data_IF_754340558312
#
_entry.id   IF_754340558312
#
_cell.length_a   1.000
_cell.length_b   1.000
_cell.length_c   1.000
_cell.angle_alpha   90.00
_cell.angle_beta   90.00
_cell.angle_gamma   90.00
#
_symmetry.space_group_name_H-M   'P 1'
#
loop_
_entity.id
_entity.type
_entity.pdbx_description
1 polymer ?
#
# COMPACT_ATOMS: atom_id res chain seq x y z
N UNK A 1 -4.83 -6.54 8.76
CA UNK A 1 -4.51 -5.51 7.38
C UNK A 1 -3.40 -6.41 6.54
N UNK A 2 -3.73 -6.48 5.16
CA UNK A 2 -2.43 -7.61 4.62
C UNK A 2 -1.11 -6.44 4.36
N UNK A 3 -1.35 -5.70 4.30
CA UNK A 3 0.73 -4.76 4.40
C UNK A 3 1.40 -4.68 5.56
N UNK A 4 0.79 -5.44 6.72
CA UNK A 4 1.60 -5.19 8.16
C UNK A 4 3.01 -5.85 7.94
N UNK A 5 2.69 -6.85 9.20
CA UNK A 5 4.02 -7.19 9.43
C UNK A 5 4.50 -8.31 8.01
N UNK A 6 5.18 -8.57 7.05
CA UNK A 6 5.72 -9.02 6.13
C UNK A 6 6.34 -10.81 6.30
N UNK A 7 6.09 -10.87 7.55
CA UNK A 7 6.13 -12.38 7.98
C UNK A 7 4.97 -13.29 8.00
N UNK A 8 3.87 -12.15 8.22
CA UNK A 8 2.53 -12.98 7.97
C UNK A 8 2.15 -13.13 6.81
N UNK A 9 2.64 -12.17 5.74
CA UNK A 9 1.89 -12.36 4.60
C UNK A 9 2.64 -11.39 3.64
N UNK A 10 3.94 -12.69 3.04
CA UNK A 10 4.94 -12.98 2.13
C UNK A 10 4.62 -12.51 0.39
N UNK A 11 3.26 -12.62 0.60
CA UNK A 11 2.31 -12.31 -0.68
C UNK A 11 2.32 -10.97 -0.80
N UNK A 12 1.82 -9.77 0.16
CA UNK A 12 1.87 -8.37 0.10
C UNK A 12 2.87 -7.75 0.70
N UNK A 13 2.94 -7.08 -0.22
CA UNK A 13 4.14 -6.18 0.10
C UNK A 13 4.08 -5.12 1.11
N UNK A 14 5.20 -5.01 2.27
CA UNK A 14 4.91 -3.64 2.97
C UNK A 14 4.68 -2.47 2.16
N UNK A 15 3.84 -1.98 3.16
CA UNK A 15 3.71 -0.73 2.25
C UNK A 15 4.33 1.04 3.50
N UNK A 16 4.41 0.51 5.19
CA UNK A 16 4.75 0.99 5.88
C UNK A 16 6.60 1.66 5.14
N UNK A 17 6.24 2.94 5.40
CA UNK A 17 7.55 3.75 5.13
C UNK A 17 7.72 4.00 3.50
N UNK A 18 6.75 3.58 2.68
CA UNK A 18 7.14 3.92 1.47
C UNK A 18 6.92 5.47 1.20
N UNK A 19 7.37 6.16 0.01
CA UNK A 19 7.27 7.27 -0.32
C UNK A 19 5.93 7.90 -0.60
N UNK A 20 5.28 9.02 0.15
CA UNK A 20 4.03 9.42 -0.09
C UNK A 20 3.47 9.34 -1.71
N UNK A 21 4.20 9.93 -2.62
CA UNK A 21 3.93 10.14 -3.79
C UNK A 21 3.80 8.91 -4.39
N UNK A 22 4.54 7.68 -4.16
CA UNK A 22 4.64 5.95 -4.78
C UNK A 22 3.23 5.85 -4.24
N UNK A 23 2.66 6.09 -3.07
CA UNK A 23 1.62 5.43 -2.14
C UNK A 23 0.62 5.87 -3.09
N UNK A 24 0.43 7.26 -3.46
CA UNK A 24 -0.70 7.84 -4.19
C UNK A 24 -0.84 7.54 -5.40
N UNK A 25 0.28 7.52 -6.48
CA UNK A 25 0.46 6.88 -7.58
C UNK A 25 -0.26 5.49 -7.75
N UNK A 26 0.12 4.74 -6.72
CA UNK A 26 0.04 3.19 -6.70
C UNK A 26 -1.60 3.31 -6.52
N UNK A 27 -2.27 3.69 -5.66
CA UNK A 27 -3.48 3.69 -5.21
C UNK A 27 -4.34 4.45 -6.47
N UNK A 28 -4.20 5.52 -7.08
CA UNK A 28 -4.68 5.73 -8.02
C UNK A 28 -4.70 5.06 -8.98
N UNK A 29 -3.45 4.24 -9.67
CA UNK A 29 -3.27 3.34 -10.38
C UNK A 29 -4.57 2.55 -10.18
N UNK A 30 -4.40 1.80 -9.17
CA UNK A 30 -5.45 0.70 -8.73
C UNK A 30 -6.73 1.01 -9.06
N UNK A 31 -7.14 2.36 -8.27
CA UNK A 31 -8.77 2.50 -8.68
C UNK A 31 -8.75 2.98 -9.98
N UNK A 32 -7.93 3.54 -10.57
CA UNK A 32 -8.20 3.75 -12.15
C UNK A 32 -8.48 2.56 -13.14
N UNK A 33 -7.72 1.32 -12.49
CA UNK A 33 -7.53 -0.27 -12.90
C UNK A 33 -6.60 -0.28 -13.93
N UNK A 34 -5.45 0.37 -14.00
CA UNK A 34 -4.59 0.86 -14.57
C UNK A 34 -3.27 -0.13 -13.89
N UNK A 35 -3.92 -0.46 -12.73
CA UNK A 35 -2.18 -1.65 -12.03
C UNK A 35 -3.45 -2.58 -11.54
N UNK A 36 -2.37 -3.83 -12.15
CA UNK A 36 -3.24 -5.00 -11.58
C UNK A 36 -2.51 -6.01 -12.05
N UNK A 37 -3.17 -7.24 -12.70
CA UNK A 37 -2.51 -7.94 -13.72
C UNK A 37 -2.29 -9.85 -13.03
N UNK A 38 -2.03 -9.32 -11.60
CA UNK A 38 -1.88 -10.65 -10.53
C UNK A 38 -3.42 -11.29 -10.34
N UNK A 39 -3.10 -12.26 -9.67
CA UNK A 39 -4.20 -12.99 -9.13
C UNK A 39 -4.81 -12.25 -7.37
N UNK A 40 -3.58 -11.31 -6.70
CA UNK A 40 -3.94 -10.35 -5.83
C UNK A 40 -3.89 -9.27 -6.19
N UNK A 41 -4.16 -8.45 -7.43
CA UNK A 41 -3.79 -7.45 -8.00
C UNK A 41 -5.53 -6.57 -7.98
N UNK A 42 -6.23 -7.79 -8.24
CA UNK A 42 -7.64 -7.29 -8.04
C UNK A 42 -7.81 -7.00 -6.44
N UNK A 43 -7.48 -7.41 -5.21
CA UNK A 43 -7.38 -7.27 -3.92
C UNK A 43 -7.41 -5.79 -3.42
N UNK A 44 -6.07 -5.10 -4.09
CA UNK A 44 -6.12 -3.65 -4.27
C UNK A 44 -7.04 -3.14 -5.14
N UNK A 45 -7.33 -3.33 -6.26
CA UNK A 45 -8.11 -2.51 -6.94
C UNK A 45 -9.67 -2.17 -6.23
N UNK A 46 -10.09 -3.44 -5.71
CA UNK A 46 -11.08 -3.34 -4.32
C UNK A 46 -11.53 -1.82 -3.44
N UNK A 47 -9.64 -2.59 -2.64
CA UNK A 47 -9.46 -1.34 -1.71
C UNK A 47 -9.66 -0.08 -2.26
N UNK A 48 -8.95 0.09 -3.61
CA UNK A 48 -8.94 1.91 -3.56
C UNK A 48 -9.92 2.28 -4.36
N UNK A 49 -11.27 1.24 -4.91
CA UNK A 49 -12.24 1.80 -5.54
C UNK A 49 -13.04 3.09 -5.10
N UNK A 50 -13.26 2.68 -3.75
CA UNK A 50 -14.47 3.73 -2.92
C UNK A 50 -13.42 4.83 -2.55
N UNK A 51 -12.10 5.40 -2.68
CA UNK A 51 -11.31 6.18 -2.57
C UNK A 51 -11.44 7.67 -2.64
N UNK A 52 -11.88 8.62 -1.67
CA UNK A 52 -11.57 9.75 -2.21
C UNK A 52 -10.12 10.27 -2.48
N UNK A 53 -9.92 11.45 -3.78
CA UNK A 53 -8.87 12.02 -3.55
C UNK A 53 -7.75 12.36 -2.25
N UNK A 54 -8.99 12.86 -1.45
CA UNK A 54 -8.08 13.60 0.09
C UNK A 54 -7.79 12.02 0.46
N UNK A 55 -8.51 10.63 0.67
CA UNK A 55 -8.46 8.89 1.22
C UNK A 55 -7.13 9.27 0.70
N UNK A 56 -6.56 9.22 -0.58
CA UNK A 56 -5.42 8.72 -0.98
C UNK A 56 -4.50 9.27 -0.31
N UNK A 57 -4.39 10.86 -0.44
CA UNK A 57 -3.34 11.59 0.29
C UNK A 57 -3.37 11.34 1.66
N UNK A 58 -4.50 11.03 2.50
CA UNK A 58 -4.52 10.83 3.73
C UNK A 58 -3.54 9.47 3.92
N UNK A 59 -4.09 8.33 2.98
CA UNK A 59 -3.64 7.07 3.48
C UNK A 59 -1.79 7.40 3.27
N UNK A 60 -1.58 7.72 2.10
CA UNK A 60 -0.31 7.82 1.75
C UNK A 60 0.92 9.01 2.61
N UNK A 61 0.37 10.06 3.36
CA UNK A 61 1.00 10.61 4.11
C UNK A 61 0.95 10.13 5.42
N UNK A 62 -0.10 8.61 6.01
CA UNK A 62 -0.22 8.24 7.01
C UNK A 62 1.23 6.68 6.84
N UNK A 63 0.77 6.15 5.86
CA UNK A 63 1.76 4.76 5.63
C UNK A 63 2.95 5.25 5.48
N UNK A 64 3.16 6.44 4.42
CA UNK A 64 4.83 7.04 4.87
C UNK A 64 5.80 7.21 5.98
N UNK A 65 4.79 7.52 6.77
CA UNK A 65 5.16 7.77 8.13
C UNK A 65 5.16 6.28 9.11
N UNK A 66 4.60 5.62 8.66
CA UNK A 66 4.56 4.23 9.69
C UNK A 66 5.93 4.09 9.31
N UNK A 67 6.01 3.69 10.60
CA UNK A 67 7.43 2.47 10.73
C UNK A 67 7.35 1.35 9.80
N UNK A 68 8.29 1.11 9.06
CA UNK A 68 8.34 -0.17 7.61
C UNK A 68 8.25 -0.82 9.28
N UNK A 69 7.23 -1.91 9.01
CA UNK A 69 7.73 -3.24 9.98
C UNK A 69 9.05 -4.54 9.46
N UNK A 70 10.48 -3.70 9.81
CA UNK A 70 11.76 -4.35 9.72
C UNK A 70 12.21 -3.60 8.82
N UNK A 71 12.95 -2.83 9.60
CA UNK A 71 14.42 -2.17 10.10
C UNK A 71 15.01 -2.11 11.46
N UNK A 72 14.75 -3.46 11.87
CA UNK A 72 15.19 -3.98 13.36
C UNK A 72 16.09 -5.71 13.10
N UNK A 73 16.91 -5.24 12.11
CA UNK A 73 18.07 -6.17 11.83
C UNK A 73 18.96 -5.58 13.38
N UNK A 74 18.37 -7.06 13.87
CA UNK A 74 19.17 -6.43 15.53
C UNK A 74 20.49 -7.28 14.99
N UNK A 75 21.54 -6.47 15.03
CA UNK A 75 23.25 -7.00 15.62
C UNK A 75 24.25 -7.55 14.84
#
# INVERSE_FOLDING_TARGET
GCHGRQDRSPLYPSIAGQPARYIETQLGLFRAGRRGGTRFGKLMANAAKGLTDDDVRALAAYFSRSAAASATATR
#
